data_IF_822479673316
#
_entry.id   IF_822479673316
#
_cell.length_a   1.000
_cell.length_b   1.000
_cell.length_c   1.000
_cell.angle_alpha   90.00
_cell.angle_beta   90.00
_cell.angle_gamma   90.00
#
_symmetry.space_group_name_H-M   'P 1'
#
loop_
_entity.id
_entity.type
_entity.pdbx_description
1 polymer ?
#
# COMPACT_ATOMS: atom_id res chain seq x y z
N UNK A 1 -4.37 56.90 -29.57
CA UNK A 1 -4.36 56.21 -28.18
C UNK A 1 -3.69 55.01 -28.03
N UNK A 2 -2.99 54.23 -26.87
CA UNK A 2 -2.21 53.40 -26.64
C UNK A 2 -2.51 52.74 -24.92
N UNK A 3 -2.39 51.68 -25.09
CA UNK A 3 -3.32 50.96 -23.62
C UNK A 3 -1.87 51.05 -22.23
N UNK A 4 -0.63 51.05 -22.82
CA UNK A 4 0.26 51.27 -21.91
C UNK A 4 0.77 49.43 -21.53
N UNK A 5 1.40 49.17 -20.30
CA UNK A 5 1.52 47.76 -20.26
C UNK A 5 0.33 46.91 -20.61
N UNK A 6 -0.02 45.66 -20.51
CA UNK A 6 -0.84 44.84 -20.53
C UNK A 6 -1.02 44.29 -19.28
N UNK A 7 -2.17 43.83 -19.33
CA UNK A 7 -2.47 42.87 -18.04
C UNK A 7 -1.47 41.97 -17.37
N UNK A 8 -1.01 40.95 -16.49
CA UNK A 8 -0.47 40.05 -15.79
C UNK A 8 -1.34 38.92 -15.69
N UNK A 9 -1.29 37.87 -15.83
CA UNK A 9 -2.04 36.67 -15.95
C UNK A 9 -1.45 35.80 -14.73
N UNK A 10 -2.27 34.91 -14.21
CA UNK A 10 -1.64 33.97 -13.02
C UNK A 10 -1.54 32.75 -13.30
N UNK A 11 -0.10 32.62 -13.12
CA UNK A 11 0.21 31.05 -13.96
C UNK A 11 0.84 31.52 -15.10
N UNK A 12 0.64 32.61 -15.69
CA UNK A 12 1.04 33.08 -17.33
C UNK A 12 2.28 33.86 -17.01
N UNK A 13 2.71 34.15 -18.28
CA UNK A 13 3.41 35.32 -18.59
C UNK A 13 3.60 36.01 -20.40
N UNK A 14 4.04 37.39 -20.26
CA UNK A 14 4.28 37.47 -21.79
C UNK A 14 5.97 37.08 -22.21
N UNK A 15 6.14 36.75 -23.56
CA UNK A 15 7.29 36.67 -23.87
C UNK A 15 8.29 38.05 -23.52
N UNK A 16 10.06 37.89 -22.80
CA UNK A 16 10.08 38.76 -22.11
C UNK A 16 10.48 40.14 -23.47
N UNK A 17 10.74 40.02 -24.61
CA UNK A 17 10.55 40.59 -25.62
C UNK A 17 8.90 41.92 -25.61
N UNK A 18 8.15 41.38 -25.21
CA UNK A 18 6.57 41.66 -25.37
C UNK A 18 6.40 42.23 -23.80
N UNK A 19 7.41 41.86 -22.58
CA UNK A 19 7.15 42.29 -21.16
C UNK A 19 8.04 43.25 -21.33
N UNK A 20 8.69 43.48 -21.86
CA UNK A 20 9.99 44.95 -21.24
C UNK A 20 9.38 45.95 -22.54
N UNK A 21 8.34 46.18 -23.06
CA UNK A 21 7.77 47.37 -23.98
C UNK A 21 7.01 48.43 -22.98
N UNK A 22 6.85 49.63 -22.94
CA UNK A 22 5.90 50.05 -22.11
C UNK A 22 4.57 50.96 -23.00
N UNK A 23 4.66 50.89 -24.44
CA UNK A 23 3.83 51.61 -25.10
C UNK A 23 3.17 50.61 -26.08
N UNK A 24 2.14 50.25 -26.37
CA UNK A 24 0.64 49.20 -27.06
C UNK A 24 0.04 50.19 -27.83
N UNK A 25 0.45 50.55 -29.00
CA UNK A 25 -0.76 51.14 -29.79
C UNK A 25 -2.16 50.39 -29.87
N UNK A 26 -3.62 51.17 -30.16
CA UNK A 26 -4.75 50.65 -30.35
C UNK A 26 -4.38 49.03 -31.59
N UNK A 27 -5.06 48.27 -31.46
CA UNK A 27 -5.22 47.50 -32.21
C UNK A 27 -3.98 46.38 -31.79
N UNK A 28 -2.70 46.30 -31.18
CA UNK A 28 -1.97 45.74 -30.12
C UNK A 28 -2.22 44.35 -30.09
N UNK A 29 -1.80 43.33 -30.17
CA UNK A 29 -2.62 42.27 -29.74
C UNK A 29 -1.26 41.40 -29.27
N UNK A 30 -1.34 41.28 -27.70
CA UNK A 30 -0.49 40.11 -26.85
C UNK A 30 -0.59 39.04 -26.52
N UNK A 31 0.15 37.80 -26.91
CA UNK A 31 -0.29 36.51 -26.25
C UNK A 31 0.52 35.96 -25.43
N UNK A 32 -0.14 35.00 -24.52
CA UNK A 32 0.34 34.63 -22.96
C UNK A 32 0.69 33.42 -23.13
N UNK A 33 1.73 33.02 -22.54
CA UNK A 33 2.43 31.36 -22.35
C UNK A 33 2.12 31.22 -21.07
N UNK A 34 1.75 29.83 -20.94
CA UNK A 34 1.51 29.70 -19.11
C UNK A 34 3.11 28.79 -18.93
N UNK A 35 3.08 28.88 -17.38
CA UNK A 35 4.33 28.42 -16.55
C UNK A 35 4.39 27.10 -17.09
N UNK A 36 5.26 26.28 -16.73
CA UNK A 36 5.90 24.63 -16.73
C UNK A 36 5.15 24.28 -15.79
N UNK A 37 4.09 23.17 -16.50
CA UNK A 37 3.31 22.11 -15.96
C UNK A 37 1.59 23.07 -15.57
N UNK A 38 1.03 23.80 -16.44
CA UNK A 38 0.18 24.95 -16.34
C UNK A 38 0.02 24.99 -18.08
N UNK A 39 -1.08 24.69 -17.94
CA UNK A 39 -1.90 24.93 -19.63
C UNK A 39 -3.81 25.68 -19.84
N UNK A 40 -3.28 26.31 -20.96
CA UNK A 40 -5.06 26.85 -21.15
C UNK A 40 -5.90 25.95 -21.57
N UNK A 41 -7.27 26.03 -21.08
CA UNK A 41 -8.28 25.50 -21.07
C UNK A 41 -8.72 25.44 -22.60
N UNK A 42 -9.25 24.74 -22.81
CA UNK A 42 -9.77 24.60 -24.15
C UNK A 42 -10.50 25.42 -24.68
N UNK A 43 -11.13 26.05 -23.92
CA UNK A 43 -12.14 27.31 -24.37
C UNK A 43 -11.43 28.72 -24.10
N UNK A 44 -9.98 28.56 -23.16
CA UNK A 44 -9.47 30.09 -22.56
C UNK A 44 -8.72 30.62 -24.32
N UNK A 45 -8.84 32.01 -23.96
CA UNK A 45 -7.99 33.06 -24.72
C UNK A 45 -7.41 33.06 -24.31
N UNK A 46 -6.06 32.58 -25.23
CA UNK A 46 -4.79 33.17 -24.56
C UNK A 46 -3.86 34.35 -25.05
N UNK A 47 -5.34 35.05 -25.44
CA UNK A 47 -4.19 36.82 -25.96
C UNK A 47 -5.27 38.33 -25.50
N UNK A 48 -4.71 39.13 -25.12
CA UNK A 48 -5.10 40.44 -24.69
C UNK A 48 -5.20 41.33 -26.14
N UNK A 49 -6.31 42.36 -26.04
CA UNK A 49 -6.51 43.51 -27.77
C UNK A 49 -6.29 44.67 -26.91
N UNK A 50 -5.35 45.54 -27.40
CA UNK A 50 -5.76 47.22 -27.24
C UNK A 50 -7.09 47.79 -27.64
N UNK A 51 -7.67 48.15 -27.25
CA UNK A 51 -9.34 48.20 -27.86
C UNK A 51 -9.04 49.87 -28.01
N UNK A 52 -10.18 50.35 -28.98
CA UNK A 52 -10.19 52.07 -29.47
C UNK A 52 -10.16 53.13 -28.38
N UNK A 53 -10.82 52.52 -27.20
CA UNK A 53 -10.55 52.85 -25.82
C UNK A 53 -9.62 53.68 -25.42
N UNK A 54 -8.26 52.71 -25.57
CA UNK A 54 -7.20 52.76 -25.24
C UNK A 54 -7.44 52.07 -23.90
N UNK A 55 -8.24 50.71 -23.84
CA UNK A 55 -8.20 49.58 -22.66
C UNK A 55 -8.02 47.95 -23.07
N UNK A 56 -7.48 47.65 -22.30
CA UNK A 56 -6.93 46.27 -22.64
C UNK A 56 -8.39 45.17 -22.59
N UNK A 57 -8.52 44.33 -23.57
CA UNK A 57 -9.44 43.43 -23.47
C UNK A 57 -9.04 42.57 -21.94
N UNK A 58 -10.58 42.15 -21.35
CA UNK A 58 -10.65 41.26 -20.09
C UNK A 58 -9.85 40.12 -20.84
N UNK A 59 -8.93 39.18 -19.74
CA UNK A 59 -8.23 37.99 -19.60
C UNK A 59 -10.20 36.93 -20.04
N UNK A 60 -9.95 36.48 -21.07
CA UNK A 60 -10.88 35.50 -21.37
C UNK A 60 -10.28 34.21 -20.81
N UNK A 61 -10.02 33.44 -19.88
CA UNK A 61 -9.06 32.30 -19.52
C UNK A 61 -7.75 32.56 -18.54
N UNK A 62 -7.44 31.37 -17.52
CA UNK A 62 -6.25 31.28 -16.94
C UNK A 62 -5.14 30.28 -17.08
N UNK A 63 -4.58 30.31 -17.03
CA UNK A 63 -3.39 29.00 -17.08
C UNK A 63 -3.40 28.04 -15.64
N UNK A 64 -3.89 27.15 -15.99
CA UNK A 64 -4.33 25.70 -15.16
C UNK A 64 -3.77 24.62 -15.04
N UNK A 65 -3.21 23.90 -13.75
CA UNK A 65 -2.48 22.70 -13.69
C UNK A 65 -2.91 22.35 -14.42
N UNK A 66 -1.63 21.42 -15.31
CA UNK A 66 -1.69 19.91 -15.86
C UNK A 66 -2.62 19.33 -14.93
N UNK A 67 -3.37 18.70 -15.83
CA UNK A 67 -4.37 17.51 -15.22
C UNK A 67 -4.03 15.99 -15.81
N UNK A 68 -3.24 15.29 -15.53
CA UNK A 68 -2.33 14.16 -15.87
C UNK A 68 -3.48 13.28 -16.25
N UNK A 69 -4.48 13.22 -15.32
CA UNK A 69 -5.79 12.31 -15.77
C UNK A 69 -5.46 11.07 -15.23
N UNK A 70 -5.97 9.58 -15.69
CA UNK A 70 -5.77 8.32 -14.98
C UNK A 70 -4.26 7.60 -15.27
N UNK A 71 -3.47 7.27 -13.47
CA UNK A 71 -2.27 7.24 -13.35
C UNK A 71 -1.78 5.57 -14.16
N UNK A 72 -2.63 4.96 -14.85
CA UNK A 72 -2.72 3.89 -15.29
C UNK A 72 -3.12 2.46 -14.75
N UNK A 73 -3.71 1.48 -15.29
CA UNK A 73 -4.10 0.39 -15.25
C UNK A 73 -3.52 -0.69 -14.49
N UNK A 74 -3.23 -1.46 -13.02
CA UNK A 74 -2.16 -2.62 -12.67
C UNK A 74 -3.23 -3.29 -12.65
N UNK A 75 -2.94 -4.58 -12.76
CA UNK A 75 -3.53 -6.18 -13.08
C UNK A 75 -2.98 -6.67 -11.67
N UNK A 76 -4.00 -7.42 -10.97
CA UNK A 76 -3.60 -7.85 -9.52
C UNK A 76 -3.21 -7.06 -8.79
N UNK A 77 -3.90 -5.72 -8.98
CA UNK A 77 -3.60 -4.82 -7.83
C UNK A 77 -4.52 -3.28 -8.11
N UNK A 78 -4.07 -2.53 -7.10
CA UNK A 78 -4.48 -1.19 -7.44
C UNK A 78 -3.76 0.18 -7.39
N UNK A 79 -4.52 1.12 -7.55
CA UNK A 79 -3.97 2.05 -6.86
C UNK A 79 -4.34 3.60 -6.40
N UNK A 80 -4.01 3.92 -5.46
CA UNK A 80 -4.38 4.96 -4.32
C UNK A 80 -4.34 6.78 -4.37
N UNK A 81 -5.05 7.18 -5.31
CA UNK A 81 -4.10 8.59 -5.56
C UNK A 81 -5.21 9.67 -5.11
N UNK A 82 -4.95 11.09 -4.26
CA UNK A 82 -5.91 11.70 -3.93
C UNK A 82 -6.58 12.64 -5.27
N UNK A 83 -5.49 13.40 -5.87
CA UNK A 83 -5.75 14.31 -7.04
C UNK A 83 -5.33 13.15 -8.32
N UNK A 84 -5.18 14.02 -9.50
CA UNK A 84 -4.50 14.28 -10.63
C UNK A 84 -3.92 14.96 -11.15
N UNK A 85 -3.83 16.29 -10.79
CA UNK A 85 -3.14 17.17 -10.77
C UNK A 85 -1.95 17.48 -10.93
N UNK A 86 -1.17 18.59 -11.49
CA UNK A 86 0.41 18.59 -11.34
C UNK A 86 0.73 18.45 -9.90
N UNK A 87 2.03 18.16 -9.49
CA UNK A 87 2.42 17.63 -8.45
C UNK A 87 1.75 16.30 -7.39
N UNK A 88 0.48 16.28 -8.00
CA UNK A 88 -0.05 14.83 -7.16
C UNK A 88 0.88 13.23 -7.19
N UNK A 89 0.63 12.40 -6.38
CA UNK A 89 1.05 11.12 -6.05
C UNK A 89 0.39 10.28 -6.39
N UNK A 90 0.41 9.11 -7.56
CA UNK A 90 -0.22 7.77 -7.57
C UNK A 90 0.46 6.80 -6.58
N UNK A 91 0.22 5.93 -5.77
CA UNK A 91 0.75 5.07 -5.23
C UNK A 91 0.26 4.03 -5.51
N UNK A 92 0.97 2.74 -5.78
CA UNK A 92 0.43 1.52 -6.39
C UNK A 92 0.38 0.52 -5.09
N UNK A 93 -0.21 -0.20 -5.56
CA UNK A 93 -0.24 -1.74 -4.41
C UNK A 93 -0.79 -2.89 -5.64
N UNK A 94 0.10 -3.90 -4.61
CA UNK A 94 -0.72 -5.64 -5.19
C UNK A 94 -1.30 -6.09 -4.63
N UNK A 95 -2.12 -6.66 -5.17
CA UNK A 95 -3.32 -7.69 -4.67
C UNK A 95 -2.58 -8.93 -3.30
N UNK A 96 -3.11 -9.54 -3.11
CA UNK A 96 -2.57 -10.39 -2.14
C UNK A 96 -2.05 -11.63 -2.65
N UNK A 97 -0.71 -12.07 -2.25
CA UNK A 97 -0.21 -13.05 -3.01
C UNK A 97 0.73 -12.42 -4.21
N UNK A 98 0.70 -10.97 -4.38
CA UNK A 98 1.45 -10.67 -5.87
C UNK A 98 2.30 -9.46 -4.87
N UNK A 99 3.74 -9.44 -5.54
CA UNK A 99 4.86 -8.20 -5.16
C UNK A 99 5.19 -7.42 -6.35
N UNK A 100 5.06 -6.39 -6.08
CA UNK A 100 5.05 -4.77 -7.28
C UNK A 100 6.78 -5.37 -7.70
N UNK A 101 6.81 -4.99 -8.83
CA UNK A 101 7.94 -4.75 -9.40
C UNK A 101 8.04 -3.34 -10.21
N UNK A 102 8.98 -2.62 -10.20
CA UNK A 102 9.24 -1.30 -10.57
C UNK A 102 8.63 -0.41 -9.63
N UNK A 103 8.75 0.67 -9.40
CA UNK A 103 8.47 2.08 -8.98
C UNK A 103 7.30 1.90 -8.26
N UNK A 104 6.64 1.92 -7.27
CA UNK A 104 5.34 1.79 -6.25
C UNK A 104 4.38 3.20 -6.47
N UNK A 105 4.76 3.94 -7.15
CA UNK A 105 4.49 5.60 -7.44
C UNK A 105 4.43 6.25 -8.81
N UNK A 106 3.60 7.19 -9.19
CA UNK A 106 3.68 8.11 -9.65
C UNK A 106 3.62 9.15 -9.64
N UNK A 107 4.25 10.14 -10.11
CA UNK A 107 4.06 11.62 -9.95
C UNK A 107 3.70 12.32 -11.19
N UNK A 108 2.75 13.23 -11.34
CA UNK A 108 1.77 13.81 -12.07
C UNK A 108 2.36 15.32 -12.54
N UNK A 109 3.61 15.18 -13.60
CA UNK A 109 4.36 16.42 -13.85
C UNK A 109 3.81 17.06 -14.99
N UNK A 110 4.73 18.03 -15.90
CA UNK A 110 3.74 19.02 -16.66
C UNK A 110 3.64 18.13 -17.93
N UNK A 111 4.51 16.86 -18.24
CA UNK A 111 4.25 16.11 -19.08
C UNK A 111 3.03 14.77 -19.14
N UNK A 112 3.09 14.93 -17.58
CA UNK A 112 1.58 13.38 -17.36
C UNK A 112 2.49 13.05 -16.14
N UNK A 113 1.85 11.64 -16.22
CA UNK A 113 2.42 10.62 -14.80
C UNK A 113 3.88 10.23 -15.72
N UNK A 114 4.52 10.81 -14.42
CA UNK A 114 6.04 10.08 -14.58
C UNK A 114 6.41 8.79 -14.38
N UNK A 115 7.06 7.81 -15.45
CA UNK A 115 7.68 6.46 -15.18
C UNK A 115 6.62 5.60 -15.99
N UNK A 116 6.64 4.76 -15.67
CA UNK A 116 5.64 3.28 -16.62
C UNK A 116 5.05 2.80 -15.07
N UNK A 117 4.21 2.30 -15.30
CA UNK A 117 2.96 1.90 -14.55
C UNK A 117 3.72 1.02 -13.85
N UNK A 118 4.06 -0.14 -12.55
CA UNK A 118 4.51 -1.19 -12.18
C UNK A 118 3.45 -1.91 -12.32
N UNK A 119 4.31 -3.18 -12.82
CA UNK A 119 3.81 -4.85 -12.39
C UNK A 119 3.80 -5.35 -11.25
N UNK A 120 2.51 -5.97 -10.98
CA UNK A 120 2.21 -7.04 -10.28
C UNK A 120 2.75 -8.69 -10.48
N UNK A 121 3.18 -9.65 -10.18
CA UNK A 121 4.20 -10.48 -10.29
C UNK A 121 3.32 -11.36 -9.15
N UNK A 122 3.63 -12.26 -9.58
CA UNK A 122 2.61 -13.93 -8.41
C UNK A 122 3.85 -14.06 -7.43
N UNK A 123 3.69 -14.38 -5.87
CA UNK A 123 5.00 -14.49 -5.13
C UNK A 123 5.72 -16.15 -5.28
N UNK A 124 6.47 -15.93 -5.16
CA UNK A 124 6.60 -17.74 -5.89
C UNK A 124 7.86 -18.02 -4.76
N UNK A 125 7.61 -18.81 -3.80
CA UNK A 125 8.71 -19.53 -3.17
C UNK A 125 9.47 -20.71 -4.00
N UNK A 126 11.04 -20.81 -2.93
CA UNK A 126 11.97 -21.82 -3.63
C UNK A 126 11.40 -22.77 -3.36
N UNK A 127 11.97 -23.97 -3.67
CA UNK A 127 11.82 -25.17 -3.50
C UNK A 127 11.79 -25.63 -1.95
N UNK A 128 11.47 -25.90 -1.10
CA UNK A 128 11.55 -25.92 0.17
C UNK A 128 12.59 -26.89 0.67
N UNK A 129 13.90 -27.11 1.49
CA UNK A 129 14.46 -27.81 2.19
C UNK A 129 14.15 -28.97 2.51
N UNK A 130 14.19 -30.06 2.40
CA UNK A 130 13.61 -31.48 2.77
C UNK A 130 14.50 -31.86 3.90
N UNK A 131 14.28 -31.99 4.60
CA UNK A 131 14.57 -32.21 6.50
C UNK A 131 15.07 -33.86 6.12
N UNK A 132 16.45 -34.03 7.39
CA UNK A 132 16.85 -34.84 6.74
C UNK A 132 15.96 -36.31 7.13
N UNK A 133 16.07 -37.34 6.96
CA UNK A 133 15.03 -38.61 7.49
C UNK A 133 13.37 -38.53 6.67
N UNK A 134 13.44 -37.55 6.11
CA UNK A 134 11.88 -36.71 5.43
C UNK A 134 12.46 -36.79 4.31
N UNK A 135 10.39 -37.54 3.85
CA UNK A 135 10.17 -36.73 1.93
C UNK A 135 9.34 -36.33 1.95
N UNK A 136 9.39 -35.56 0.73
CA UNK A 136 7.92 -35.41 0.35
C UNK A 136 6.49 -36.15 -0.09
N UNK A 137 5.70 -35.99 0.75
CA UNK A 137 4.99 -36.95 0.04
C UNK A 137 3.50 -36.16 -0.79
N UNK A 138 3.42 -35.17 -0.80
CA UNK A 138 2.51 -34.29 -2.00
C UNK A 138 3.20 -33.05 -2.36
N UNK A 139 2.96 -32.44 -3.75
CA UNK A 139 2.89 -30.92 -3.94
C UNK A 139 4.47 -31.15 -4.08
N UNK A 140 4.85 -32.35 -5.22
CA UNK A 140 6.44 -31.82 -5.56
C UNK A 140 6.62 -30.69 -6.79
N UNK A 141 7.28 -29.63 -6.55
CA UNK A 141 7.49 -28.86 -7.56
C UNK A 141 8.75 -28.25 -7.49
N UNK A 142 9.29 -27.70 -8.37
CA UNK A 142 10.53 -26.70 -9.00
C UNK A 142 10.39 -25.24 -8.09
N UNK A 143 9.48 -24.88 -7.96
CA UNK A 143 9.02 -23.43 -7.25
C UNK A 143 7.39 -23.48 -7.35
N UNK A 144 6.96 -22.72 -6.08
CA UNK A 144 6.06 -22.99 -5.09
C UNK A 144 4.98 -20.92 -5.72
N UNK A 145 3.98 -20.85 -5.76
CA UNK A 145 3.40 -20.15 -5.90
C UNK A 145 2.63 -19.71 -4.43
N UNK A 146 2.01 -18.59 -4.44
CA UNK A 146 1.37 -18.05 -3.01
C UNK A 146 0.30 -19.24 -2.80
N UNK A 147 0.05 -19.52 -1.25
CA UNK A 147 -1.04 -20.63 -0.87
C UNK A 147 -0.59 -21.98 -1.28
N UNK A 148 0.33 -22.05 -2.27
CA UNK A 148 0.61 -23.62 -2.19
C UNK A 148 1.64 -24.27 -1.41
N UNK A 149 0.98 -25.74 -0.88
CA UNK A 149 0.90 -26.51 -0.30
C UNK A 149 2.45 -27.83 -0.28
N UNK A 150 2.72 -27.95 0.52
CA UNK A 150 4.22 -29.16 0.75
C UNK A 150 3.41 -29.85 1.79
N UNK A 151 3.28 -31.67 1.44
CA UNK A 151 3.52 -32.25 2.40
C UNK A 151 4.45 -33.05 2.92
N UNK A 152 5.32 -32.90 4.03
CA UNK A 152 6.07 -33.98 4.77
C UNK A 152 5.60 -35.01 5.05
N UNK A 153 6.36 -36.57 4.94
CA UNK A 153 6.35 -37.38 5.74
C UNK A 153 7.87 -38.35 6.26
N UNK A 154 7.79 -38.75 7.03
CA UNK A 154 9.21 -38.77 7.91
C UNK A 154 9.38 -40.49 7.55
N UNK A 155 10.53 -40.44 7.36
CA UNK A 155 10.83 -41.83 6.87
C UNK A 155 10.69 -42.99 8.47
N UNK A 156 10.51 -44.77 7.69
CA UNK A 156 9.51 -45.90 8.91
C UNK A 156 10.97 -45.73 9.74
N UNK A 157 10.09 -45.39 11.06
CA UNK A 157 10.89 -45.22 12.83
C UNK A 157 11.33 -43.57 13.04
N UNK A 158 10.78 -43.07 12.69
CA UNK A 158 11.09 -41.58 12.75
C UNK A 158 10.00 -40.73 13.05
N UNK A 159 9.71 -40.43 14.33
CA UNK A 159 8.56 -39.69 14.61
C UNK A 159 8.78 -37.70 14.02
N UNK A 160 7.83 -36.99 13.89
CA UNK A 160 7.68 -35.35 13.41
C UNK A 160 7.06 -35.03 14.12
N UNK A 161 7.99 -33.31 14.38
CA UNK A 161 8.34 -32.63 15.22
C UNK A 161 7.30 -31.26 14.13
N UNK A 162 6.34 -30.53 14.78
CA UNK A 162 6.03 -29.67 13.81
C UNK A 162 4.64 -30.00 13.27
N UNK A 163 4.61 -28.80 11.45
CA UNK A 163 3.80 -29.27 10.69
C UNK A 163 3.70 -30.09 9.51
N UNK A 164 2.96 -30.84 9.66
CA UNK A 164 3.46 -31.75 8.19
C UNK A 164 3.10 -31.17 6.89
N UNK A 165 2.33 -29.80 6.80
CA UNK A 165 2.45 -29.38 5.92
C UNK A 165 2.93 -27.76 5.99
N UNK A 166 3.47 -27.53 4.91
CA UNK A 166 3.54 -26.18 4.74
C UNK A 166 3.32 -25.50 3.79
N UNK A 167 3.14 -24.04 3.66
CA UNK A 167 2.22 -22.98 2.76
C UNK A 167 3.23 -21.71 2.14
N UNK A 168 3.44 -21.73 1.20
CA UNK A 168 3.76 -20.73 0.37
C UNK A 168 3.34 -19.04 1.21
N UNK A 169 4.01 -18.20 1.98
CA UNK A 169 3.62 -17.06 2.54
C UNK A 169 4.04 -16.42 1.10
N UNK A 170 3.58 -14.73 1.56
CA UNK A 170 3.45 -13.54 0.80
C UNK A 170 5.17 -12.79 0.84
N UNK A 171 5.97 -13.68 1.41
CA UNK A 171 7.02 -13.02 2.14
C UNK A 171 7.98 -13.78 1.44
N UNK A 172 7.24 -15.00 0.02
CA UNK A 172 8.14 -15.53 -0.34
C UNK A 172 9.62 -17.06 0.01
N UNK A 173 8.45 -17.04 1.40
CA UNK A 173 9.02 -18.31 2.60
C UNK A 173 8.16 -19.20 2.74
N UNK A 174 8.21 -20.50 3.05
CA UNK A 174 7.85 -21.85 3.75
C UNK A 174 6.49 -20.97 5.20
N UNK A 175 5.78 -21.14 5.38
CA UNK A 175 5.05 -21.36 6.51
C UNK A 175 4.15 -22.09 7.00
N UNK A 176 4.39 -22.82 8.32
CA UNK A 176 5.11 -23.06 9.23
C UNK A 176 6.65 -23.69 8.22
N UNK A 177 7.98 -23.42 9.04
CA UNK A 177 8.95 -24.10 8.93
C UNK A 177 8.92 -25.51 8.47
N UNK A 178 10.01 -26.37 7.59
CA UNK A 178 9.71 -27.72 7.58
C UNK A 178 9.95 -28.39 8.47
N UNK A 179 9.56 -29.52 9.00
CA UNK A 179 9.00 -30.48 10.25
C UNK A 179 10.35 -31.14 10.59
N UNK A 180 10.42 -31.61 11.04
CA UNK A 180 12.14 -32.15 11.92
C UNK A 180 11.70 -33.77 12.54
N UNK A 181 12.20 -34.45 11.61
CA UNK A 181 11.75 -35.99 11.80
C UNK A 181 13.12 -36.60 12.89
N UNK A 182 12.66 -37.23 13.99
CA UNK A 182 13.67 -38.01 15.01
C UNK A 182 13.15 -38.91 15.50
N UNK A 183 13.87 -39.62 15.87
CA UNK A 183 14.04 -41.58 16.59
C UNK A 183 12.79 -40.94 17.57
N UNK A 184 12.10 -42.09 18.10
CA UNK A 184 10.84 -42.04 18.57
C UNK A 184 12.10 -41.98 20.18
N UNK A 185 11.72 -41.45 21.62
CA UNK A 185 12.33 -42.06 22.73
C UNK A 185 12.20 -43.70 23.14
N UNK A 186 13.54 -43.95 23.13
CA UNK A 186 13.66 -45.55 23.51
C UNK A 186 12.96 -45.42 24.78
N UNK A 187 12.03 -46.41 24.57
CA UNK A 187 11.65 -47.29 26.06
C UNK A 187 12.55 -47.70 27.05
N UNK A 188 14.20 -48.01 26.42
CA UNK A 188 14.59 -48.44 27.39
C UNK A 188 14.68 -48.14 28.48
N UNK A 189 14.48 -48.21 29.81
CA UNK A 189 14.88 -47.71 31.35
C UNK A 189 16.64 -47.02 31.15
N UNK A 190 17.00 -46.16 31.68
CA UNK A 190 18.21 -46.10 31.94
C UNK A 190 18.85 -46.94 32.94
N UNK A 191 19.65 -47.28 32.33
CA UNK A 191 20.17 -48.97 33.73
C UNK A 191 20.42 -47.52 34.72
N UNK A 192 19.53 -47.80 36.27
CA UNK A 192 20.06 -47.81 37.25
C UNK A 192 20.88 -47.94 37.66
N UNK A 193 22.21 -47.03 37.77
CA UNK A 193 23.76 -47.65 38.31
C UNK A 193 23.19 -47.24 39.49
N UNK A 194 22.96 -48.62 40.63
CA UNK A 194 22.94 -48.56 41.94
C UNK A 194 23.94 -48.39 42.34
N UNK A 195 24.51 -47.02 42.71
CA UNK A 195 25.68 -46.29 43.39
C UNK A 195 25.62 -46.85 45.14
N UNK A 196 25.96 -47.28 45.35
CA UNK A 196 25.76 -48.21 46.91
C UNK A 196 26.65 -46.94 47.31
N UNK A 197 25.82 -46.03 48.38
CA UNK A 197 26.42 -44.88 49.03
C UNK A 197 26.74 -45.39 50.15
N UNK A 198 28.48 -45.50 49.98
CA UNK A 198 28.83 -45.24 51.42
C UNK A 198 28.74 -44.18 52.42
N UNK A 199 28.05 -44.14 53.74
CA UNK A 199 27.52 -43.45 54.21
C UNK A 199 28.77 -42.83 55.07
N UNK A 200 29.57 -41.90 54.44
CA UNK A 200 30.53 -41.36 55.54
C UNK A 200 30.03 -39.99 55.60
N UNK A 201 29.50 -39.74 57.34
CA UNK A 201 28.88 -38.19 57.37
C UNK A 201 29.48 -37.37 57.88
N UNK A 202 29.89 -36.71 56.92
CA UNK A 202 31.13 -34.91 57.54
C UNK A 202 30.28 -33.94 57.55
N UNK A 203 29.56 -33.45 58.45
CA UNK A 203 28.92 -32.18 58.90
C UNK A 203 29.74 -31.15 58.87
N UNK A 204 29.38 -30.69 57.60
CA UNK A 204 29.88 -28.79 57.75
C UNK A 204 28.56 -28.02 57.18
N UNK A 205 28.36 -27.63 58.49
CA UNK A 205 26.67 -26.49 58.75
C UNK A 205 27.17 -25.18 57.72
N UNK A 206 26.91 -24.49 57.11
CA UNK A 206 26.51 -23.38 56.55
C UNK A 206 25.16 -22.58 56.28
N UNK A 207 24.70 -22.29 57.04
CA UNK A 207 23.59 -21.31 56.84
C UNK A 207 22.67 -20.67 55.31
N UNK A 208 21.09 -20.48 55.99
CA UNK A 208 19.61 -20.14 55.62
C UNK A 208 20.30 -18.93 54.07
N UNK A 209 20.35 -18.82 52.88
CA UNK A 209 19.57 -18.57 51.87
C UNK A 209 18.11 -18.14 51.94
N UNK A 210 17.31 -17.57 52.73
CA UNK A 210 15.78 -17.36 52.50
C UNK A 210 15.79 -16.32 51.01
N UNK A 211 15.38 -16.91 49.91
CA UNK A 211 15.06 -16.60 49.33
C UNK A 211 13.34 -15.99 48.71
N UNK A 212 13.42 -14.72 48.99
CA UNK A 212 11.93 -14.33 49.30
C UNK A 212 11.22 -14.64 47.49
N UNK A 213 10.32 -15.68 47.91
CA UNK A 213 9.19 -14.97 46.03
C UNK A 213 8.39 -14.01 46.38
N UNK A 214 8.96 -12.67 45.61
CA UNK A 214 8.04 -11.69 44.92
C UNK A 214 6.96 -11.54 44.26
N UNK A 215 5.80 -12.44 44.01
CA UNK A 215 4.87 -12.41 42.99
C UNK A 215 4.29 -11.19 43.06
N UNK A 216 4.57 -10.31 41.83
CA UNK A 216 4.15 -8.92 41.95
C UNK A 216 2.75 -8.91 41.29
N UNK A 217 1.76 -9.40 41.81
CA UNK A 217 0.19 -9.07 41.04
C UNK A 217 -0.05 -7.83 40.53
N UNK A 218 0.19 -7.73 39.36
CA UNK A 218 0.23 -6.07 38.55
C UNK A 218 -1.49 -5.76 38.89
N UNK A 219 -1.45 -4.80 40.07
CA UNK A 219 -3.15 -4.50 40.13
C UNK A 219 -3.00 -3.42 38.50
N UNK A 220 -4.42 -3.80 38.04
CA UNK A 220 -4.72 -2.77 36.76
C UNK A 220 -5.19 -1.74 37.67
N UNK A 221 -4.37 -0.65 37.60
CA UNK A 221 -5.21 1.17 38.17
C UNK A 221 -6.51 1.47 37.77
N UNK A 222 -7.44 1.69 39.02
CA UNK A 222 -8.86 1.75 37.81
C UNK A 222 -9.07 3.11 37.38
N UNK A 223 -7.76 3.67 36.59
CA UNK A 223 -7.53 4.67 35.91
C UNK A 223 -7.68 4.26 34.00
N UNK A 224 -7.57 3.18 34.02
CA UNK A 224 -6.86 2.54 32.62
C UNK A 224 -8.11 1.41 32.43
N UNK A 225 -8.86 1.40 33.50
CA UNK A 225 -10.10 0.79 33.06
C UNK A 225 -11.05 1.84 31.89
N UNK A 226 -11.03 3.24 32.80
CA UNK A 226 -11.96 4.12 32.78
C UNK A 226 -11.67 4.60 31.25
N UNK A 227 -10.43 4.58 30.88
CA UNK A 227 -9.43 5.22 29.54
C UNK A 227 -9.98 4.40 28.49
N UNK A 228 -9.95 3.05 28.75
CA UNK A 228 -10.50 1.06 27.42
C UNK A 228 -12.05 1.64 27.80
N UNK A 229 -12.50 1.72 28.12
CA UNK A 229 -14.28 1.73 28.42
C UNK A 229 -14.56 3.21 27.44
N UNK A 230 -13.62 4.49 27.76
CA UNK A 230 -14.14 6.02 26.99
C UNK A 230 -13.46 5.06 25.25
N UNK A 231 -12.12 4.60 25.27
CA UNK A 231 -12.01 4.57 23.80
C UNK A 231 -12.68 3.12 23.14
N UNK A 232 -13.72 2.58 23.80
CA UNK A 232 -14.71 1.52 23.34
C UNK A 232 -15.84 2.14 22.71
N UNK A 233 -16.59 3.12 23.94
CA UNK A 233 -17.47 4.34 23.55
C UNK A 233 -17.56 4.58 22.28
N UNK A 234 -16.44 5.31 22.14
CA UNK A 234 -15.79 6.58 20.83
C UNK A 234 -15.85 5.25 19.76
N UNK A 235 -15.16 4.32 19.75
CA UNK A 235 -14.86 3.39 18.62
C UNK A 235 -16.64 2.99 18.11
N UNK A 236 -17.53 2.12 19.31
CA UNK A 236 -18.82 2.35 18.64
C UNK A 236 -19.83 3.36 18.04
N UNK A 237 -19.56 4.44 18.60
CA UNK A 237 -20.25 5.85 18.13
C UNK A 237 -19.78 5.96 16.77
N UNK A 238 -18.17 6.09 16.19
CA UNK A 238 -17.14 5.66 14.79
C UNK A 238 -18.13 5.01 14.55
N UNK A 239 -18.51 3.49 14.52
CA UNK A 239 -18.94 2.62 14.08
C UNK A 239 -20.42 2.95 13.59
N UNK A 240 -21.57 3.57 14.67
CA UNK A 240 -22.38 3.62 14.36
C UNK A 240 -22.67 4.82 13.31
N UNK A 241 -22.12 6.00 13.34
CA UNK A 241 -21.83 7.27 12.10
C UNK A 241 -21.29 6.48 11.04
N UNK A 242 -20.57 5.59 10.60
CA UNK A 242 -20.30 4.80 9.60
C UNK A 242 -21.53 4.16 8.91
N UNK A 243 -22.40 2.99 9.88
CA UNK A 243 -23.39 2.09 9.33
C UNK A 243 -24.26 3.31 8.76
N UNK A 244 -24.49 4.29 9.37
CA UNK A 244 -26.11 5.24 9.12
C UNK A 244 -25.27 5.87 8.06
N UNK A 245 -23.84 6.49 7.69
CA UNK A 245 -23.76 6.80 6.36
C UNK A 245 -23.54 5.66 5.22
N UNK A 246 -23.28 4.69 5.67
CA UNK A 246 -23.85 3.45 4.93
C UNK A 246 -25.46 3.47 4.56
N UNK A 247 -26.18 2.71 5.10
CA UNK A 247 -27.70 3.19 4.88
C UNK A 247 -28.21 4.40 4.47
N UNK A 248 -27.82 5.44 4.24
CA UNK A 248 -27.86 7.05 3.60
C UNK A 248 -27.49 6.50 2.04
N UNK A 249 -26.03 6.21 2.12
CA UNK A 249 -25.34 6.18 0.58
C UNK A 249 -26.76 4.74 -0.14
N UNK A 250 -27.20 4.23 0.43
CA UNK A 250 -28.09 3.14 -0.20
C UNK A 250 -29.25 3.37 -0.42
N UNK A 251 -29.56 4.56 -0.35
CA UNK A 251 -30.91 5.28 -0.62
C UNK A 251 -30.87 6.33 -1.94
N UNK A 252 -29.65 6.58 -2.36
CA UNK A 252 -29.41 7.47 -3.36
C UNK A 252 -29.49 6.60 -4.99
N UNK A 253 -29.08 5.57 -5.15
CA UNK A 253 -28.56 4.78 -6.09
C UNK A 253 -29.41 3.92 -7.02
N UNK A 254 -30.71 3.77 -6.85
CA UNK A 254 -31.31 2.93 -7.72
C UNK A 254 -32.26 3.72 -9.00
N UNK A 255 -31.52 4.09 -10.09
CA UNK A 255 -31.73 5.18 -10.89
C UNK A 255 -30.63 4.53 -11.64
N UNK A 256 -31.32 3.23 -12.46
CA UNK A 256 -30.95 2.53 -13.60
C UNK A 256 -31.14 3.03 -14.83
N UNK A 257 -29.61 3.61 -15.68
CA UNK A 257 -29.90 3.78 -16.84
C UNK A 257 -30.10 2.71 -18.07
N UNK A 258 -30.55 2.85 -19.12
CA UNK A 258 -31.37 1.86 -20.26
C UNK A 258 -30.55 1.88 -21.11
N UNK A 259 -30.66 -0.20 -21.26
CA UNK A 259 -29.97 -0.67 -22.26
C UNK A 259 -29.71 -0.48 -23.67
N UNK A 260 -28.99 0.59 -24.39
CA UNK A 260 -28.97 0.55 -25.41
C UNK A 260 -28.32 -1.10 -25.91
N UNK A 261 -28.87 -1.69 -27.12
CA UNK A 261 -28.72 -3.13 -27.75
C UNK A 261 -28.23 -2.34 -29.12
N UNK A 262 -26.90 -2.58 -29.63
CA UNK A 262 -26.54 -2.25 -30.59
C UNK A 262 -26.94 -3.91 -31.53
N UNK A 263 -27.84 -3.56 -32.72
CA UNK A 263 -27.99 -4.88 -33.19
C UNK A 263 -26.76 -4.79 -34.52
N UNK A 264 -26.48 -5.71 -34.50
CA UNK A 264 -25.34 -6.34 -35.45
C UNK A 264 -25.47 -6.58 -36.94
N UNK A 265 -25.70 -5.66 -37.74
CA UNK A 265 -26.11 -6.18 -39.58
C UNK A 265 -25.12 -6.71 -40.17
N UNK A 266 -25.44 -7.97 -40.18
CA UNK A 266 -24.33 -8.77 -41.44
C UNK A 266 -24.85 -7.96 -42.54
N UNK A 267 -23.33 -7.45 -43.38
CA UNK A 267 -23.06 -7.78 -44.80
C UNK A 267 -22.26 -8.21 -45.39
#
# INVERSE_FOLDING_TARGET
GDCGKPPTMENGFLPAEVSAQNSFPIGTKVTYRCLVGYVFGSESKRYSSCQADSTWTPLQGRCEPTNCGNPGEILNGYYVANDSILGSKAMFYCDEGYRIVGTDYRLCTADGWSGQVPTCEIVECPRPVIPEHAYIESGFGRKYKYQQEVAFRCNKGFEMIGASVIKCSENNVFVPSPPICRLPPTSTPMPTTTIAVLTTVSTKSWADVTVKPTVEASTLSTGAIVGIIIVIIVAVIIIIVIVKWWSKKKEGQYTTPEKVVHEVQLC
#
